data_IF_207860630892
#
_entry.id   IF_207860630892
#
_cell.length_a   1.000
_cell.length_b   1.000
_cell.length_c   1.000
_cell.angle_alpha   90.00
_cell.angle_beta   90.00
_cell.angle_gamma   90.00
#
_symmetry.space_group_name_H-M   'P 1'
#
loop_
_entity.id
_entity.type
_entity.pdbx_description
1 polymer ?
#
# COMPACT_ATOMS: atom_id res chain seq x y z
N UNK A 1 3.39 13.84 -13.39
CA UNK A 1 2.82 13.14 -12.01
C UNK A 1 3.17 14.15 -10.84
N UNK A 2 2.12 14.26 -10.19
CA UNK A 2 2.25 15.03 -9.23
C UNK A 2 1.49 13.89 -7.70
N UNK A 3 1.59 14.42 -7.18
CA UNK A 3 1.21 13.25 -5.45
C UNK A 3 0.87 14.48 -4.39
N UNK A 4 -0.47 14.20 -3.97
CA UNK A 4 -0.84 15.21 -2.80
C UNK A 4 -1.49 14.74 -1.74
N UNK A 5 -1.77 15.26 -0.79
CA UNK A 5 -3.05 14.17 0.09
C UNK A 5 -4.49 14.40 -0.36
N UNK A 6 -5.07 13.30 -0.25
CA UNK A 6 -6.85 13.49 -0.29
C UNK A 6 -7.49 13.85 0.15
N UNK A 7 -8.28 14.76 -0.46
CA UNK A 7 -9.46 15.08 0.44
C UNK A 7 -10.55 14.67 0.83
N UNK A 8 -11.52 15.09 1.51
CA UNK A 8 -12.26 14.14 1.95
C UNK A 8 -13.58 13.87 0.97
N UNK A 9 -14.00 15.07 0.07
CA UNK A 9 -14.92 14.81 -0.94
C UNK A 9 -14.26 13.22 -1.65
N UNK A 10 -13.07 12.87 -2.08
CA UNK A 10 -12.60 12.39 -3.14
C UNK A 10 -12.41 10.33 -2.38
N UNK A 11 -12.89 10.53 -0.96
CA UNK A 11 -12.95 8.89 -0.23
C UNK A 11 -13.79 7.74 -1.25
N UNK A 12 -15.09 8.06 -1.63
CA UNK A 12 -15.70 7.42 -2.58
C UNK A 12 -15.11 7.13 -3.89
N UNK A 13 -14.19 7.67 -4.26
CA UNK A 13 -13.53 7.57 -5.36
C UNK A 13 -12.40 6.50 -4.96
N UNK A 14 -11.48 7.02 -3.94
CA UNK A 14 -10.31 5.72 -3.54
C UNK A 14 -10.56 4.45 -3.27
N UNK A 15 -12.42 4.35 -3.20
CA UNK A 15 -13.15 2.73 -3.32
C UNK A 15 -13.19 2.14 -4.38
N UNK A 16 -13.38 3.53 -5.43
CA UNK A 16 -13.73 2.72 -6.89
C UNK A 16 -12.24 2.00 -7.74
N UNK A 17 -11.03 3.10 -7.21
CA UNK A 17 -9.66 2.81 -7.57
C UNK A 17 -9.27 1.36 -7.00
N UNK A 18 -9.82 1.19 -5.97
CA UNK A 18 -9.44 -0.15 -5.01
C UNK A 18 -10.24 -1.66 -5.57
N UNK A 19 -11.28 -1.77 -5.44
CA UNK A 19 -12.41 -2.06 -6.37
C UNK A 19 -12.06 -2.91 -7.80
N UNK A 20 -11.26 -1.24 -8.70
CA UNK A 20 -10.94 -1.40 -9.74
C UNK A 20 -9.70 -2.40 -10.00
N UNK A 21 -8.80 -2.32 -8.88
CA UNK A 21 -7.55 -2.38 -8.93
C UNK A 21 -7.83 -4.32 -8.22
N UNK A 22 -8.73 -4.81 -7.52
CA UNK A 22 -8.65 -6.02 -6.88
C UNK A 22 -8.92 -7.00 -8.25
N UNK A 23 -9.75 -6.99 -8.93
CA UNK A 23 -10.36 -6.98 -10.51
C UNK A 23 -9.42 -8.30 -11.01
N UNK A 24 -7.82 -8.13 -10.80
CA UNK A 24 -6.54 -9.03 -11.38
C UNK A 24 -6.71 -10.02 -10.66
N UNK A 25 -7.13 -10.06 -9.33
CA UNK A 25 -7.19 -11.38 -8.40
C UNK A 25 -7.89 -12.38 -9.23
N UNK A 26 -9.25 -12.43 -9.95
CA UNK A 26 -9.81 -12.96 -10.36
C UNK A 26 -8.86 -13.93 -11.57
N UNK A 27 -8.02 -13.77 -12.01
CA UNK A 27 -7.50 -13.78 -13.02
C UNK A 27 -6.47 -15.38 -12.47
N UNK A 28 -6.08 -14.77 -10.96
CA UNK A 28 -5.14 -15.83 -10.67
C UNK A 28 -5.91 -16.66 -9.33
N UNK A 29 -7.29 -17.18 -10.01
CA UNK A 29 -7.76 -17.59 -9.04
C UNK A 29 -8.25 -17.35 -7.62
N UNK A 30 -8.29 -16.19 -7.12
CA UNK A 30 -8.22 -15.62 -6.02
C UNK A 30 -9.69 -14.39 -6.11
N UNK A 31 -11.17 -14.99 -6.23
CA UNK A 31 -12.11 -13.88 -6.61
C UNK A 31 -12.34 -13.34 -5.51
N UNK A 32 -12.48 -14.30 -4.37
CA UNK A 32 -12.71 -13.99 -2.86
C UNK A 32 -12.09 -12.54 -2.59
N UNK A 33 -10.96 -12.35 -2.84
CA UNK A 33 -10.18 -10.88 -2.77
C UNK A 33 -10.64 -9.83 -4.04
N UNK A 34 -10.77 -10.53 -5.20
CA UNK A 34 -11.43 -9.54 -6.18
C UNK A 34 -12.91 -9.21 -5.90
N UNK A 35 -13.71 -9.66 -4.46
CA UNK A 35 -14.71 -9.03 -4.01
C UNK A 35 -15.00 -8.76 -3.32
N UNK A 36 -13.56 -8.17 -2.44
CA UNK A 36 -13.51 -8.10 -0.97
C UNK A 36 -14.04 -6.52 -1.10
N UNK A 37 -15.19 -6.81 -0.10
CA UNK A 37 -15.01 -4.95 0.01
C UNK A 37 -14.43 -3.73 0.38
N UNK A 38 -13.63 -2.43 -0.26
CA UNK A 38 -12.60 -1.48 0.11
C UNK A 38 -13.40 -1.17 1.52
N UNK A 39 -12.15 -0.44 2.13
CA UNK A 39 -12.43 -0.27 3.20
C UNK A 39 -13.79 1.05 3.48
N UNK A 40 -14.33 0.92 4.58
CA UNK A 40 -15.78 1.94 4.56
C UNK A 40 -15.37 3.44 4.66
N UNK A 41 -16.11 4.06 4.02
CA UNK A 41 -15.92 5.40 4.10
C UNK A 41 -15.14 6.13 5.72
N UNK A 42 -15.49 5.80 6.97
CA UNK A 42 -15.24 5.94 8.17
C UNK A 42 -13.55 5.77 8.35
N UNK A 43 -13.25 4.41 7.89
CA UNK A 43 -11.82 3.98 8.51
C UNK A 43 -11.09 4.71 7.41
N UNK A 44 -11.65 4.91 5.87
CA UNK A 44 -10.74 5.96 5.15
C UNK A 44 -10.35 7.07 5.74
N UNK A 45 -11.16 7.64 6.19
CA UNK A 45 -11.73 9.28 6.96
C UNK A 45 -10.31 9.17 7.85
N UNK A 46 -10.38 8.21 8.75
CA UNK A 46 -9.40 8.07 9.83
C UNK A 46 -8.05 8.02 9.33
N UNK A 47 -7.51 6.91 8.25
CA UNK A 47 -6.64 7.88 7.83
C UNK A 47 -5.98 8.98 7.39
N UNK A 48 -7.16 9.49 6.79
CA UNK A 48 -7.04 10.86 6.48
C UNK A 48 -6.52 12.38 7.78
N UNK A 49 -7.40 12.00 8.57
CA UNK A 49 -7.34 12.81 9.81
C UNK A 49 -6.10 12.41 10.97
N UNK A 50 -6.30 11.37 10.81
CA UNK A 50 -4.97 10.65 11.94
C UNK A 50 -3.48 10.18 11.83
N UNK A 51 -3.88 9.48 10.27
CA UNK A 51 -2.69 9.22 9.46
C UNK A 51 -1.97 9.45 8.39
N UNK A 52 -2.06 8.74 7.07
CA UNK A 52 -1.57 9.71 6.24
C UNK A 52 -2.21 9.12 4.67
N UNK A 53 -2.78 9.84 3.82
CA UNK A 53 -3.37 9.67 2.83
C UNK A 53 -3.24 9.82 1.27
N UNK A 54 -2.27 9.56 0.77
CA UNK A 54 -1.50 10.20 -0.39
C UNK A 54 -2.35 9.46 -1.83
N UNK A 55 -2.67 10.68 -2.60
CA UNK A 55 -3.02 10.54 -3.98
C UNK A 55 -2.19 10.05 -5.04
N UNK A 56 -2.02 9.71 -6.23
CA UNK A 56 -1.49 10.56 -7.48
C UNK A 56 -2.68 10.99 -8.26
N UNK A 57 -2.46 12.16 -8.89
CA UNK A 57 -3.47 12.83 -9.73
C UNK A 57 -3.42 12.70 -11.18
N UNK A 58 -4.21 13.13 -12.16
CA UNK A 58 -4.23 12.90 -13.82
C UNK A 58 -4.00 14.86 -13.83
N UNK A 59 -4.14 15.29 -14.67
CA UNK A 59 -4.15 16.26 -15.62
C UNK A 59 -5.03 17.35 -15.01
N UNK A 60 -6.28 16.25 -14.71
CA UNK A 60 -7.75 17.24 -14.32
C UNK A 60 -7.39 16.95 -12.84
N UNK A 61 -6.46 16.62 -12.11
CA UNK A 61 -6.63 16.87 -10.55
C UNK A 61 -7.25 15.71 -9.57
N UNK A 62 -7.67 14.60 -10.41
CA UNK A 62 -8.47 13.47 -9.78
C UNK A 62 -7.80 12.25 -9.76
N UNK A 63 -7.70 12.19 -8.68
CA UNK A 63 -7.05 10.89 -8.26
C UNK A 63 -7.35 9.42 -8.79
N UNK A 64 -6.06 8.58 -9.28
CA UNK A 64 -5.97 7.99 -10.14
C UNK A 64 -5.13 6.40 -9.47
N UNK A 65 -4.36 6.91 -8.32
CA UNK A 65 -4.04 5.82 -7.96
C UNK A 65 -3.58 6.63 -6.08
N UNK A 66 -3.96 5.60 -5.24
CA UNK A 66 -3.70 6.59 -3.61
C UNK A 66 -2.68 5.14 -2.99
N UNK A 67 -2.38 5.66 -1.84
CA UNK A 67 -2.00 5.30 -0.67
C UNK A 67 -2.67 5.76 0.63
N UNK A 68 -2.67 4.63 1.75
CA UNK A 68 -3.30 4.91 2.85
C UNK A 68 -2.12 4.72 3.83
N UNK A 69 -1.38 4.78 4.90
CA UNK A 69 -0.81 4.42 6.26
C UNK A 69 -0.83 5.04 7.43
N UNK A 70 -0.41 4.47 8.53
CA UNK A 70 -0.22 4.97 10.04
C UNK A 70 0.97 4.40 10.20
N UNK A 71 1.09 5.43 11.63
CA UNK A 71 2.12 4.80 12.71
C UNK A 71 1.79 3.26 13.28
N UNK A 72 2.86 2.55 13.24
CA UNK A 72 2.72 0.80 14.04
C UNK A 72 4.18 1.08 14.82
N UNK A 73 4.48 0.58 15.59
CA UNK A 73 5.77 0.36 16.70
C UNK A 73 6.88 1.04 16.23
N UNK A 74 6.77 2.90 16.03
CA UNK A 74 7.49 3.58 15.16
C UNK A 74 8.22 3.30 14.00
N UNK A 75 7.56 2.40 13.25
CA UNK A 75 7.64 2.58 11.55
C UNK A 75 6.14 3.23 10.81
N UNK A 76 6.09 3.60 9.35
CA UNK A 76 4.87 3.76 8.62
C UNK A 76 4.58 2.28 8.47
N UNK A 77 3.14 2.28 8.69
CA UNK A 77 2.62 0.73 8.35
C UNK A 77 1.52 1.42 7.01
N UNK A 78 2.25 0.88 5.46
CA UNK A 78 1.30 1.20 4.67
C UNK A 78 0.21 -0.26 4.75
N UNK A 79 -1.00 0.63 4.74
CA UNK A 79 -2.32 -0.80 4.62
C UNK A 79 -2.75 -0.66 3.33
N UNK A 80 -2.63 0.35 2.82
CA UNK A 80 -2.91 -0.10 1.07
C UNK A 80 -2.51 0.94 0.43
N UNK A 81 -2.25 0.49 -0.84
CA UNK A 81 -1.47 1.01 -2.34
C UNK A 81 -2.70 0.48 -3.37
N UNK A 82 -3.76 1.10 -3.74
CA UNK A 82 -4.12 0.90 -5.09
C UNK A 82 -3.99 1.53 -6.36
N UNK A 83 -3.62 1.04 -7.66
CA UNK A 83 -3.52 2.02 -9.27
C UNK A 83 -4.81 1.32 -9.79
N UNK A 84 -5.46 2.64 -10.73
CA UNK A 84 -6.55 2.13 -11.21
C UNK A 84 -5.91 1.46 -12.30
N UNK A 85 -6.58 0.35 -12.86
CA UNK A 85 -5.76 -0.58 -13.94
C UNK A 85 -5.55 0.36 -14.96
N UNK A 86 -6.60 1.34 -15.68
CA UNK A 86 -5.90 2.45 -16.55
C UNK A 86 -5.07 3.35 -16.65
N UNK A 87 -4.02 3.45 -15.22
CA UNK A 87 -3.18 3.58 -14.86
C UNK A 87 -2.01 2.82 -14.54
N UNK A 88 -1.98 1.71 -14.57
CA UNK A 88 -0.85 0.46 -13.96
C UNK A 88 0.17 0.99 -15.26
N UNK A 89 0.91 -0.01 -14.74
CA UNK A 89 2.58 0.06 -14.86
C UNK A 89 3.11 1.72 -15.51
N UNK A 90 2.85 1.95 -15.07
CA UNK A 90 3.56 3.27 -14.97
C UNK A 90 3.93 3.53 -13.59
N UNK A 91 4.77 3.02 -12.61
CA UNK A 91 5.37 3.50 -11.99
C UNK A 91 4.54 4.11 -10.63
N UNK A 92 3.30 4.48 -10.50
CA UNK A 92 2.52 5.43 -9.64
C UNK A 92 2.46 4.53 -8.34
N UNK A 93 2.66 3.33 -8.38
CA UNK A 93 2.67 2.70 -6.73
C UNK A 93 3.89 3.08 -6.40
N UNK A 94 4.50 2.55 -6.74
CA UNK A 94 6.31 3.09 -6.32
C UNK A 94 6.60 4.16 -6.11
N UNK A 95 5.93 5.08 -6.79
CA UNK A 95 6.12 6.54 -6.56
C UNK A 95 5.56 6.79 -4.84
N UNK A 96 4.15 6.58 -5.08
CA UNK A 96 3.67 7.00 -3.52
C UNK A 96 4.49 6.20 -2.27
N UNK A 97 4.93 5.41 -2.18
CA UNK A 97 5.99 4.27 -1.42
C UNK A 97 7.24 5.68 -1.05
N UNK A 98 7.93 5.85 -1.98
CA UNK A 98 8.71 6.56 -2.62
C UNK A 98 8.69 7.77 -1.77
N UNK A 99 7.51 8.34 -1.89
CA UNK A 99 6.98 9.93 -1.46
C UNK A 99 6.58 9.90 0.26
N UNK A 100 5.88 8.99 0.54
CA UNK A 100 5.23 8.28 1.93
C UNK A 100 6.95 8.04 2.66
N UNK A 101 7.85 7.35 2.28
CA UNK A 101 9.61 7.41 2.68
C UNK A 101 10.28 8.80 2.82
N UNK A 102 10.05 9.79 1.86
CA UNK A 102 10.58 10.95 2.16
C UNK A 102 10.05 11.70 3.35
N UNK A 103 8.72 11.81 3.62
CA UNK A 103 7.71 12.43 3.95
C UNK A 103 7.79 11.81 6.05
N UNK A 104 8.02 10.47 5.71
CA UNK A 104 8.38 9.83 6.86
C UNK A 104 10.20 10.25 7.56
N UNK A 105 10.77 10.56 6.69
CA UNK A 105 12.29 10.82 7.01
C UNK A 105 13.00 9.59 7.20
N UNK A 106 14.06 9.60 8.90
CA UNK A 106 14.36 8.40 8.89
C UNK A 106 13.59 7.56 9.44
N UNK A 107 11.93 7.42 9.50
CA UNK A 107 11.31 6.30 9.84
C UNK A 107 11.11 5.18 8.95
N UNK A 108 11.17 4.11 9.26
CA UNK A 108 10.70 2.75 8.62
C UNK A 108 9.69 2.24 7.51
N UNK A 109 9.33 2.05 6.79
CA UNK A 109 7.92 1.82 6.08
C UNK A 109 7.95 -0.05 6.37
N UNK A 110 6.77 -0.35 6.75
CA UNK A 110 6.15 -1.83 6.78
C UNK A 110 4.87 -1.98 5.60
N UNK A 111 4.80 -3.08 5.85
CA UNK A 111 3.50 -3.87 5.00
C UNK A 111 3.07 -4.98 5.10
N UNK A 112 1.98 -5.75 5.27
CA UNK A 112 1.77 -6.70 5.07
C UNK A 112 0.81 -6.92 3.40
N UNK A 113 1.52 -8.49 3.18
CA UNK A 113 1.32 -9.05 1.52
C UNK A 113 0.90 -10.15 1.78
N UNK A 114 0.47 -10.37 0.48
CA UNK A 114 0.28 -12.31 -0.34
C UNK A 114 1.93 -12.71 -0.69
N UNK A 115 2.20 -13.51 -0.19
CA UNK A 115 3.87 -14.35 -0.52
C UNK A 115 3.75 -14.35 -2.18
N UNK A 116 3.08 -14.66 -2.73
CA UNK A 116 3.25 -15.86 -4.00
C UNK A 116 2.96 -14.76 -4.90
N UNK A 117 1.66 -13.70 -5.03
CA UNK A 117 0.98 -13.63 -5.91
C UNK A 117 2.22 -12.20 -6.53
N UNK A 118 2.46 -12.02 -7.85
CA UNK A 118 3.32 -11.55 -8.64
C UNK A 118 3.82 -9.84 -8.66
N UNK A 119 2.75 -9.25 -8.04
CA UNK A 119 1.81 -7.58 -8.07
C UNK A 119 2.40 -7.47 -6.66
N UNK A 120 2.23 -8.76 -6.00
CA UNK A 120 2.09 -8.54 -4.53
C UNK A 120 3.94 -8.42 -3.60
N UNK A 121 4.24 -9.47 -3.30
CA UNK A 121 5.64 -9.74 -2.29
C UNK A 121 6.59 -9.65 -3.15
N UNK A 122 6.65 -10.03 -4.75
CA UNK A 122 7.82 -9.96 -5.65
C UNK A 122 8.38 -8.15 -5.64
N UNK A 123 6.73 -7.60 -6.27
CA UNK A 123 7.01 -6.02 -6.43
C UNK A 123 7.43 -5.27 -5.12
N UNK A 124 6.77 -5.48 -4.17
CA UNK A 124 7.17 -4.96 -3.03
C UNK A 124 8.96 -5.20 -2.55
N UNK A 125 9.38 -6.25 -2.94
CA UNK A 125 10.80 -6.81 -3.01
C UNK A 125 11.81 -5.51 -4.14
N UNK A 126 11.13 -5.43 -5.45
CA UNK A 126 11.49 -4.36 -6.04
C UNK A 126 11.73 -2.73 -5.40
N UNK A 127 10.78 -2.56 -5.14
CA UNK A 127 10.62 -1.56 -4.00
C UNK A 127 11.64 -1.53 -2.95
N UNK A 128 12.29 -2.20 -2.54
CA UNK A 128 13.36 -2.16 -1.77
C UNK A 128 13.15 -2.70 -0.42
N UNK A 129 11.61 -3.44 -0.26
CA UNK A 129 11.18 -4.23 0.80
C UNK A 129 11.70 -5.88 1.31
N UNK A 130 12.34 -5.77 2.29
CA UNK A 130 12.58 -7.41 2.59
C UNK A 130 11.90 -8.02 3.89
N UNK A 131 11.16 -9.31 3.41
CA UNK A 131 10.63 -10.36 4.08
C UNK A 131 11.28 -10.28 5.74
N UNK A 132 10.15 -9.85 7.30
CA UNK A 132 10.58 -9.98 8.16
C UNK A 132 10.62 -11.73 8.37
N UNK A 133 11.60 -11.79 9.19
CA UNK A 133 12.02 -13.03 10.11
C UNK A 133 10.79 -13.13 11.10
N UNK A 134 9.89 -14.17 11.84
CA UNK A 134 9.20 -14.39 12.44
C UNK A 134 9.70 -13.19 13.97
N UNK A 135 10.89 -13.63 14.71
CA UNK A 135 11.38 -13.11 15.69
C UNK A 135 11.48 -10.99 15.26
N UNK A 136 11.52 -11.07 14.13
CA UNK A 136 11.21 -9.34 14.06
C UNK A 136 9.96 -8.98 13.82
N UNK A 137 8.95 -9.67 13.68
CA UNK A 137 7.43 -9.17 13.68
C UNK A 137 7.06 -8.42 15.19
N UNK A 138 7.31 -7.28 15.02
CA UNK A 138 6.49 -6.16 16.16
C UNK A 138 5.45 -6.51 16.80
N UNK A 139 4.93 -6.18 18.29
CA UNK A 139 3.37 -6.76 18.18
C UNK A 139 2.92 -5.83 17.42
N UNK A 140 2.58 -4.54 17.24
CA UNK A 140 1.63 -3.87 15.98
C UNK A 140 1.55 -4.97 14.90
N UNK A 141 2.48 -5.43 14.16
CA UNK A 141 2.25 -6.55 13.10
C UNK A 141 1.76 -7.73 13.66
N UNK A 142 1.96 -8.19 14.46
CA UNK A 142 1.28 -9.27 15.13
C UNK A 142 -0.21 -9.04 15.21
N UNK A 143 -1.06 -8.46 15.57
CA UNK A 143 -2.11 -7.27 16.00
C UNK A 143 -2.83 -7.15 14.78
N UNK A 144 -2.04 -6.56 13.86
CA UNK A 144 -2.70 -6.47 11.96
C UNK A 144 -2.71 -7.64 11.03
N UNK A 145 -1.61 -8.74 11.85
CA UNK A 145 -1.86 -10.27 11.05
C UNK A 145 -2.71 -11.34 11.99
N UNK A 146 -3.22 -10.63 13.05
CA UNK A 146 -4.14 -11.53 13.56
C UNK A 146 -5.92 -10.74 13.06
N UNK A 147 -5.91 -9.45 13.25
CA UNK A 147 -7.26 -8.71 12.17
C UNK A 147 -7.19 -9.45 10.75
N UNK A 148 -6.21 -9.64 9.82
CA UNK A 148 -6.31 -10.23 8.48
C UNK A 148 -6.52 -11.72 8.83
N UNK A 149 -6.19 -12.72 10.06
CA UNK A 149 -6.51 -13.74 9.61
C UNK A 149 -8.22 -13.97 10.20
N UNK A 150 -8.72 -13.19 11.19
CA UNK A 150 -9.26 -13.31 11.17
C UNK A 150 -10.93 -12.54 10.43
N UNK A 151 -10.11 -12.20 9.03
CA UNK A 151 -10.82 -11.76 8.13
C UNK A 151 -10.91 -13.20 6.81
N UNK A 152 -10.23 -13.65 7.25
CA UNK A 152 -9.99 -14.79 6.65
C UNK A 152 -8.93 -15.02 5.49
N UNK A 153 -8.18 -13.86 5.34
CA UNK A 153 -6.95 -13.47 4.36
C UNK A 153 -5.42 -14.52 4.68
N UNK A 154 -5.50 -15.65 5.99
CA UNK A 154 -4.57 -16.26 6.06
C UNK A 154 -4.89 -17.58 5.16
N UNK A 155 -6.22 -17.48 4.50
CA UNK A 155 -6.27 -18.65 3.13
C UNK A 155 -5.07 -18.55 2.40
N UNK A 156 -4.32 -17.54 2.06
CA UNK A 156 -3.04 -17.58 1.15
C UNK A 156 -1.88 -17.14 1.80
N UNK A 157 -0.65 -18.04 1.99
CA UNK A 157 0.21 -17.27 2.55
C UNK A 157 0.65 -15.58 2.23
N UNK A 158 0.77 -15.02 3.58
CA UNK A 158 0.92 -13.67 3.80
C UNK A 158 2.53 -13.39 4.39
N UNK A 159 2.97 -12.44 4.10
CA UNK A 159 4.27 -12.08 4.77
C UNK A 159 3.90 -10.54 5.31
N UNK A 160 4.95 -10.40 6.56
CA UNK A 160 5.30 -8.95 6.67
C UNK A 160 6.88 -8.09 6.12
N UNK A 161 6.88 -7.30 5.71
CA UNK A 161 8.06 -6.89 4.63
C UNK A 161 8.10 -5.44 5.68
N UNK A 162 10.10 -4.89 5.56
CA UNK A 162 9.68 -3.86 6.23
C UNK A 162 10.86 -3.30 4.73
N UNK A 163 11.27 -1.89 4.53
CA UNK A 163 11.61 -1.01 3.93
C UNK A 163 12.64 0.09 5.17
N UNK A 164 13.59 -0.04 5.48
CA UNK A 164 14.85 0.72 6.09
C UNK A 164 14.06 2.19 5.42
N UNK A 165 14.75 3.26 6.40
CA UNK A 165 14.72 4.65 5.99
C UNK A 165 15.63 4.76 4.80
N UNK A 166 15.27 5.59 3.98
CA UNK A 166 16.07 6.00 2.88
C UNK A 166 17.02 7.44 2.98
N UNK A 167 18.55 6.99 3.13
CA UNK A 167 19.08 7.82 3.36
C UNK A 167 19.25 9.21 2.38
N UNK A 168 18.92 10.50 3.23
CA UNK A 168 18.88 11.60 2.95
C UNK A 168 19.51 12.04 1.35
N UNK A 169 19.24 12.23 0.07
CA UNK A 169 19.95 12.35 -0.72
C UNK A 169 20.48 11.08 -1.96
N UNK A 170 19.51 9.80 -2.00
CA UNK A 170 19.79 8.80 -2.48
C UNK A 170 19.03 8.70 -3.56
N UNK A 171 19.56 9.04 -5.01
CA UNK A 171 18.67 9.15 -6.06
C UNK A 171 17.80 7.93 -6.14
N UNK A 172 16.66 8.26 -6.55
CA UNK A 172 15.83 7.31 -7.47
C UNK A 172 16.28 6.77 -8.36
N UNK A 173 16.64 5.10 -8.05
CA UNK A 173 16.90 4.16 -9.03
C UNK A 173 16.09 4.07 -10.51
N UNK A 174 16.61 4.53 -10.82
CA UNK A 174 16.14 4.96 -12.35
C UNK A 174 16.74 3.25 -13.02
N UNK A 175 15.26 2.09 -13.09
CA UNK A 175 15.90 1.18 -13.97
C UNK A 175 15.58 1.42 -15.39
N UNK A 176 16.57 1.06 -15.93
CA UNK A 176 16.63 0.99 -17.34
C UNK A 176 15.98 0.08 -17.94
N UNK A 177 15.06 0.61 -18.74
CA UNK A 177 13.85 -0.26 -19.90
C UNK A 177 13.87 -1.72 -19.94
#
# INVERSE_FOLDING_TARGET
MRIRTVTRDELPLLREIEWAAGECFREIGMPEIADDEPLPLPELARYLDEGTALAVVDAADRPVAYLIAEPVDGALHIEQVSVHPDHARRGLGRALIDHLGQLGGATALTLTTFAEVPWNAPYYARCGFRPLAAEEITPGLREIRRQEAAHGLDRWPRLCMRRGPRPPGAPGADDPA
#
